data_IF_700123236393
#
_entry.id   IF_700123236393
#
_cell.length_a   1.000
_cell.length_b   1.000
_cell.length_c   1.000
_cell.angle_alpha   90.00
_cell.angle_beta   90.00
_cell.angle_gamma   90.00
#
_symmetry.space_group_name_H-M   'P 1'
#
loop_
_entity.id
_entity.type
_entity.pdbx_description
1 polymer ?
#
# COMPACT_ATOMS: atom_id res chain seq x y z
N UNK A 1 2.16 32.83 9.90
CA UNK A 1 3.28 32.81 9.43
C UNK A 1 2.87 32.42 7.86
N UNK A 2 4.10 32.64 6.58
CA UNK A 2 3.73 32.81 5.22
C UNK A 2 2.92 31.34 4.89
N UNK A 3 1.99 31.99 4.10
CA UNK A 3 1.06 30.77 3.65
C UNK A 3 1.90 30.24 2.47
N UNK A 4 2.52 29.59 2.64
CA UNK A 4 3.24 28.63 2.06
C UNK A 4 2.15 27.41 1.42
N UNK A 5 2.43 27.11 0.50
CA UNK A 5 1.50 25.67 -0.50
C UNK A 5 1.59 24.67 0.54
N UNK A 6 3.19 24.40 1.54
CA UNK A 6 2.97 23.04 1.92
C UNK A 6 3.28 23.29 3.08
N UNK A 7 2.35 24.34 4.29
CA UNK A 7 2.03 24.55 5.20
C UNK A 7 0.90 23.57 5.52
N UNK A 8 0.36 23.28 4.60
CA UNK A 8 -0.85 22.10 4.62
C UNK A 8 -0.13 20.21 4.69
N UNK A 9 0.92 20.28 4.48
CA UNK A 9 1.80 18.81 4.78
C UNK A 9 2.67 18.86 5.89
N UNK A 10 2.74 19.92 6.88
CA UNK A 10 3.18 20.09 8.00
C UNK A 10 2.47 19.26 9.41
N UNK A 11 3.31 18.24 10.08
CA UNK A 11 2.98 17.75 10.72
C UNK A 11 2.55 17.56 12.22
N UNK A 12 3.50 18.76 12.37
CA UNK A 12 3.03 19.46 13.73
C UNK A 12 2.39 20.73 13.71
N UNK A 13 1.52 20.84 14.94
CA UNK A 13 0.41 22.14 15.63
C UNK A 13 0.85 22.90 16.25
N UNK A 14 0.71 23.68 16.66
CA UNK A 14 0.71 25.04 18.00
C UNK A 14 1.51 24.69 18.62
N UNK A 15 1.02 23.53 19.24
CA UNK A 15 1.38 22.47 20.51
C UNK A 15 2.50 21.91 20.84
N UNK A 16 3.46 21.33 19.56
CA UNK A 16 4.74 21.31 19.29
C UNK A 16 4.18 19.35 19.20
N UNK A 17 2.66 19.28 19.52
CA UNK A 17 2.75 17.88 19.46
C UNK A 17 2.47 17.27 18.04
N UNK A 18 2.83 16.25 16.81
CA UNK A 18 2.25 15.98 15.86
C UNK A 18 0.86 15.32 15.99
N UNK A 19 0.07 15.98 16.22
CA UNK A 19 -1.74 15.56 16.65
C UNK A 19 -2.00 15.80 15.29
N UNK A 20 -1.41 15.90 14.15
CA UNK A 20 -2.08 15.50 12.36
C UNK A 20 -2.05 14.34 12.09
N UNK A 21 -1.33 13.21 12.73
CA UNK A 21 -1.05 12.01 12.23
C UNK A 21 -2.25 11.51 13.06
N UNK A 22 -3.01 11.57 13.40
CA UNK A 22 -4.36 11.25 14.39
C UNK A 22 -4.94 10.91 13.54
N UNK A 23 -5.21 11.59 11.99
CA UNK A 23 -6.09 11.62 10.76
C UNK A 23 -6.13 10.31 10.54
N UNK A 24 -4.63 9.41 10.29
CA UNK A 24 -4.76 8.11 10.29
C UNK A 24 -5.86 7.11 10.53
N UNK A 25 -6.12 7.12 11.90
CA UNK A 25 -7.13 6.94 12.63
C UNK A 25 -8.56 6.83 12.27
N UNK A 26 -8.67 8.11 12.27
CA UNK A 26 -10.67 9.06 11.64
C UNK A 26 -10.34 7.48 10.35
N UNK A 27 -9.77 7.57 9.80
CA UNK A 27 -10.11 6.62 8.14
C UNK A 27 -10.63 5.22 9.10
N UNK A 28 -9.81 4.83 9.68
CA UNK A 28 -10.66 3.31 10.06
C UNK A 28 -12.10 3.48 10.74
N UNK A 29 -12.28 4.71 10.93
CA UNK A 29 -13.63 4.37 12.24
C UNK A 29 -14.52 4.63 10.94
N UNK A 30 -14.68 5.14 9.71
CA UNK A 30 -15.86 4.85 8.68
C UNK A 30 -15.84 3.65 7.83
N UNK A 31 -15.29 2.48 8.47
CA UNK A 31 -15.39 1.20 8.28
C UNK A 31 -16.79 0.70 8.75
N UNK A 32 -17.58 0.13 8.03
CA UNK A 32 -19.23 0.21 8.76
C UNK A 32 -19.18 -1.17 9.46
N UNK A 33 -19.23 -1.43 11.27
CA UNK A 33 -19.28 -2.61 11.91
C UNK A 33 -20.85 -3.02 11.88
N UNK A 34 -20.38 -4.85 12.02
CA UNK A 34 -20.92 -5.76 11.85
C UNK A 34 -22.10 -5.86 13.23
N UNK A 35 -22.94 -4.99 13.96
CA UNK A 35 -23.41 -5.31 14.77
C UNK A 35 -24.79 -6.06 14.62
N UNK A 36 -26.18 -6.26 13.76
CA UNK A 36 -27.25 -6.51 13.81
C UNK A 36 -26.06 -7.86 12.50
N UNK A 37 -27.70 -8.75 12.88
CA UNK A 37 -27.64 -10.22 11.84
C UNK A 37 -28.06 -10.05 10.79
N UNK A 38 -28.99 -8.65 10.61
CA UNK A 38 -29.17 -8.19 9.22
C UNK A 38 -28.43 -6.94 9.03
N UNK A 39 -27.82 -7.23 7.95
CA UNK A 39 -26.62 -6.15 7.40
C UNK A 39 -27.66 -4.86 7.06
N UNK A 40 -26.93 -3.59 7.57
CA UNK A 40 -27.17 -2.13 7.08
C UNK A 40 -27.21 -2.20 5.53
N UNK A 41 -27.63 -1.33 4.91
CA UNK A 41 -27.53 -0.68 3.35
C UNK A 41 -25.76 -0.70 3.24
N UNK A 42 -25.21 0.14 4.35
CA UNK A 42 -23.99 0.24 4.10
C UNK A 42 -22.89 -0.94 4.18
N UNK A 43 -22.86 -1.73 5.12
CA UNK A 43 -22.61 -3.22 5.55
C UNK A 43 -22.59 -3.91 4.24
N UNK A 44 -23.95 -3.77 3.67
CA UNK A 44 -23.92 -4.68 2.64
C UNK A 44 -22.88 -4.39 1.12
N UNK A 45 -23.16 -2.76 0.95
CA UNK A 45 -22.58 -2.72 -0.24
C UNK A 45 -20.95 -2.50 0.23
N UNK A 46 -20.49 -2.73 1.63
CA UNK A 46 -18.76 -2.95 2.23
C UNK A 46 -18.60 -4.69 1.86
N UNK A 47 -19.05 -5.32 2.23
CA UNK A 47 -19.38 -6.78 2.14
C UNK A 47 -19.40 -6.81 0.66
N UNK A 48 -19.80 -6.56 -0.31
CA UNK A 48 -19.85 -6.98 -1.38
C UNK A 48 -18.77 -6.62 -2.39
N UNK A 49 -18.19 -5.52 -2.15
CA UNK A 49 -17.42 -5.18 -2.29
C UNK A 49 -15.61 -6.38 -1.83
N UNK A 50 -15.93 -6.24 -0.76
CA UNK A 50 -15.03 -7.03 -0.22
C UNK A 50 -14.54 -8.24 -1.20
N UNK A 51 -15.85 -9.15 -1.26
CA UNK A 51 -16.57 -10.59 -2.01
C UNK A 51 -15.70 -10.42 -3.39
N UNK A 52 -15.74 -9.53 -3.80
CA UNK A 52 -15.79 -9.26 -5.32
C UNK A 52 -13.92 -8.69 -5.41
N UNK A 53 -13.55 -8.17 -4.22
CA UNK A 53 -11.87 -8.18 -4.28
C UNK A 53 -11.59 -9.53 -4.40
N UNK A 54 -11.91 -10.12 -3.03
CA UNK A 54 -11.25 -11.62 -2.63
C UNK A 54 -11.72 -12.56 -3.95
N UNK A 55 -12.54 -12.68 -4.65
CA UNK A 55 -12.82 -13.24 -5.90
C UNK A 55 -11.66 -12.92 -6.81
N UNK A 56 -11.41 -11.77 -7.50
CA UNK A 56 -10.16 -11.15 -7.76
C UNK A 56 -8.85 -11.70 -7.64
N UNK A 57 -8.51 -11.65 -6.12
CA UNK A 57 -7.39 -12.16 -6.03
C UNK A 57 -7.33 -13.45 -5.65
N UNK A 58 -8.03 -14.30 -5.53
CA UNK A 58 -7.95 -15.71 -5.29
C UNK A 58 -7.97 -16.41 -6.92
N UNK A 59 -8.58 -15.43 -7.93
CA UNK A 59 -8.08 -16.05 -9.31
C UNK A 59 -6.49 -15.46 -9.62
N UNK A 60 -6.01 -14.68 -9.34
CA UNK A 60 -4.52 -14.99 -9.16
C UNK A 60 -3.97 -15.60 -8.42
N UNK A 61 -4.15 -15.82 -7.37
CA UNK A 61 -3.34 -17.01 -6.87
C UNK A 61 -3.61 -18.34 -6.59
N UNK A 62 -3.02 -18.46 -7.09
CA UNK A 62 -3.80 -20.15 -7.42
C UNK A 62 -4.01 -21.40 -5.82
N UNK A 63 -4.47 -21.68 -5.72
CA UNK A 63 -5.61 -22.35 -4.83
C UNK A 63 -4.71 -23.12 -3.64
N UNK A 64 -3.42 -23.40 -3.46
CA UNK A 64 -3.38 -24.41 -2.81
C UNK A 64 -2.58 -24.22 -1.61
N UNK A 65 -1.89 -23.04 -1.60
CA UNK A 65 -0.96 -23.07 -0.17
C UNK A 65 -1.39 -21.09 0.05
N UNK A 66 -2.13 -21.03 -0.58
CA UNK A 66 -1.82 -19.52 -0.31
C UNK A 66 -3.33 -18.82 0.49
N UNK A 67 -4.03 -19.60 1.50
CA UNK A 67 -5.23 -19.39 1.91
C UNK A 67 -5.77 -18.38 3.12
N UNK A 68 -4.56 -17.51 3.43
CA UNK A 68 -4.48 -16.52 4.24
C UNK A 68 -3.98 -14.77 3.47
N UNK A 69 -3.21 -15.19 2.60
CA UNK A 69 -2.39 -14.03 1.41
C UNK A 69 -3.66 -12.99 1.04
N UNK A 70 -5.24 -13.63 0.63
CA UNK A 70 -5.90 -12.66 0.05
C UNK A 70 -6.35 -11.89 0.89
N UNK A 71 -6.74 -12.24 2.42
CA UNK A 71 -6.98 -10.72 4.00
C UNK A 71 -6.37 -9.86 3.84
N UNK A 72 -4.52 -10.36 3.18
CA UNK A 72 -3.88 -8.82 3.62
C UNK A 72 -3.74 -8.20 2.90
N UNK A 73 -4.02 -8.48 1.77
CA UNK A 73 -3.71 -7.47 0.61
C UNK A 73 -5.33 -6.59 0.13
N UNK A 74 -6.36 -7.45 1.05
CA UNK A 74 -7.75 -6.71 1.09
C UNK A 74 -8.05 -6.21 1.81
N UNK A 75 -7.57 -5.99 3.35
CA UNK A 75 -7.51 -5.09 4.11
C UNK A 75 -6.40 -3.90 4.12
N UNK A 76 -4.95 -4.01 3.30
CA UNK A 76 -4.42 -2.87 2.98
C UNK A 76 -4.86 -2.18 2.00
N UNK A 77 -5.94 -2.61 0.80
CA UNK A 77 -6.56 -1.83 0.14
C UNK A 77 -7.60 -1.19 1.18
N UNK A 78 -8.27 -1.41 1.33
CA UNK A 78 -9.19 -0.94 2.29
C UNK A 78 -8.50 0.21 3.04
N UNK A 79 -7.31 0.00 3.87
CA UNK A 79 -6.89 1.16 4.84
C UNK A 79 -6.42 2.15 3.64
N UNK A 80 -5.78 2.13 2.50
CA UNK A 80 -5.43 3.11 1.64
C UNK A 80 -6.35 3.80 1.05
N UNK A 81 -7.37 3.09 0.77
CA UNK A 81 -8.63 3.47 0.06
C UNK A 81 -9.33 4.78 1.04
N UNK A 82 -9.65 4.38 2.75
CA UNK A 82 -10.13 5.45 2.97
C UNK A 82 -9.27 6.41 3.38
N UNK A 83 -7.67 6.58 3.73
CA UNK A 83 -7.37 7.49 4.05
C UNK A 83 -6.62 8.55 2.84
N UNK A 84 -6.72 7.98 1.73
CA UNK A 84 -7.23 8.91 0.38
C UNK A 84 -8.17 9.10 -0.01
N UNK A 85 -9.23 8.86 0.27
CA UNK A 85 -10.65 9.45 0.30
C UNK A 85 -11.24 10.47 1.50
N UNK A 86 -10.58 10.32 2.79
CA UNK A 86 -10.57 11.35 3.60
C UNK A 86 -9.48 12.28 3.44
N UNK A 87 -8.44 12.25 2.96
CA UNK A 87 -7.51 13.50 2.30
C UNK A 87 -8.00 14.15 0.99
N UNK A 88 -9.35 14.08 0.37
CA UNK A 88 -10.00 14.86 -0.51
C UNK A 88 -10.73 16.03 0.25
N UNK A 89 -10.85 15.77 1.87
CA UNK A 89 -11.87 16.78 2.14
C UNK A 89 -11.33 18.08 2.48
N UNK A 90 -11.74 19.18 2.83
CA UNK A 90 -11.18 20.44 3.20
C UNK A 90 -10.62 20.10 4.15
N UNK A 91 -9.46 20.72 4.47
CA UNK A 91 -8.86 20.49 5.72
C UNK A 91 -8.60 19.18 6.44
N UNK A 92 -8.89 17.95 5.81
CA UNK A 92 -8.26 17.22 5.94
C UNK A 92 -6.59 16.88 5.85
N UNK A 93 -5.97 16.74 7.07
CA UNK A 93 -4.05 16.53 6.68
C UNK A 93 -4.07 15.49 6.14
N UNK A 94 -3.39 15.31 4.69
CA UNK A 94 -3.60 13.76 3.79
C UNK A 94 -2.16 13.17 4.72
N UNK A 95 -2.59 11.76 5.54
CA UNK A 95 -1.24 11.21 5.93
C UNK A 95 -0.50 10.18 4.84
N UNK A 96 -0.93 10.22 3.96
CA UNK A 96 -0.55 9.14 2.47
C UNK A 96 0.55 9.74 2.11
N UNK A 97 0.65 11.37 2.33
CA UNK A 97 1.59 11.98 1.52
C UNK A 97 2.60 11.92 1.85
N UNK A 98 2.92 11.46 3.32
CA UNK A 98 4.50 11.18 3.61
C UNK A 98 4.78 9.97 3.54
N UNK A 99 6.03 9.92 3.12
CA UNK A 99 6.65 9.02 2.16
C UNK A 99 6.84 7.80 3.63
N UNK A 100 7.01 8.35 5.29
CA UNK A 100 7.15 7.93 6.36
C UNK A 100 6.13 6.54 6.17
N UNK A 101 4.81 7.29 6.29
CA UNK A 101 3.84 6.03 6.04
C UNK A 101 3.37 5.07 5.00
N UNK A 102 4.26 5.69 3.50
CA UNK A 102 4.00 4.84 2.86
C UNK A 102 5.03 3.87 2.63
N UNK A 103 6.22 3.96 2.92
CA UNK A 103 7.18 3.24 3.49
C UNK A 103 7.20 2.08 4.64
N UNK A 104 6.47 2.71 5.20
CA UNK A 104 6.36 1.50 6.71
C UNK A 104 5.67 0.42 6.41
N UNK A 105 4.12 0.78 5.07
CA UNK A 105 3.14 -0.27 4.60
C UNK A 105 3.81 -0.89 3.86
N UNK A 106 4.71 -0.52 2.51
CA UNK A 106 5.21 -0.94 1.72
C UNK A 106 6.69 -2.03 2.28
N UNK A 107 7.07 -1.99 2.79
CA UNK A 107 8.09 -2.49 3.04
C UNK A 107 7.76 -3.65 4.09
N UNK A 108 7.10 -3.74 4.80
CA UNK A 108 6.55 -4.91 5.82
C UNK A 108 6.23 -6.29 4.58
N UNK A 109 5.11 -5.47 4.02
CA UNK A 109 4.13 -6.11 2.48
C UNK A 109 5.47 -6.99 2.10
N UNK A 110 6.22 -6.08 1.23
CA UNK A 110 7.56 -6.84 0.53
C UNK A 110 8.80 -7.98 0.97
N UNK A 111 9.13 -7.76 2.30
CA UNK A 111 9.80 -8.73 3.55
C UNK A 111 8.61 -9.53 3.55
N UNK A 112 7.82 -9.56 3.67
CA UNK A 112 6.74 -11.12 3.88
C UNK A 112 6.96 -11.91 2.74
N UNK A 113 6.72 -11.34 1.66
CA UNK A 113 7.10 -12.27 0.17
C UNK A 113 8.32 -13.15 -0.23
N UNK A 114 8.84 -11.86 0.07
CA UNK A 114 10.74 -12.45 -0.25
C UNK A 114 10.85 -13.16 1.13
N UNK A 115 10.52 -13.34 2.10
CA UNK A 115 10.94 -14.62 3.12
C UNK A 115 10.38 -15.75 2.78
N UNK A 116 8.69 -15.37 1.90
CA UNK A 116 7.72 -16.96 2.49
C UNK A 116 8.59 -17.73 0.83
N UNK A 117 9.24 -16.90 -0.26
CA UNK A 117 9.68 -17.32 -1.25
C UNK A 117 11.25 -18.04 -1.12
N UNK A 118 11.48 -17.60 0.37
CA UNK A 118 12.96 -18.18 -0.08
C UNK A 118 12.87 -19.58 1.02
N UNK A 119 11.94 -19.50 1.84
CA UNK A 119 11.36 -20.74 2.65
C UNK A 119 10.79 -22.32 1.95
N UNK A 120 10.16 -21.48 1.00
CA UNK A 120 9.04 -22.40 0.34
C UNK A 120 9.64 -23.33 -0.69
N UNK A 121 10.54 -21.83 -1.59
CA UNK A 121 11.37 -21.99 -3.41
C UNK A 121 12.30 -21.78 -3.36
N UNK A 122 13.48 -22.01 -2.40
CA UNK A 122 15.09 -21.66 -2.45
C UNK A 122 15.01 -21.63 -4.09
N UNK A 123 15.48 -22.69 -4.40
CA UNK A 123 15.80 -22.91 -5.93
C UNK A 123 15.34 -22.20 -7.24
N UNK A 124 13.70 -22.31 -7.20
CA UNK A 124 12.86 -21.61 -8.07
C UNK A 124 13.17 -20.51 -7.59
N UNK A 125 13.32 -20.13 -6.86
CA UNK A 125 13.40 -18.17 -6.18
C UNK A 125 14.80 -17.71 -6.95
N UNK A 126 15.77 -18.36 -7.00
CA UNK A 126 17.14 -17.93 -7.37
C UNK A 126 17.17 -18.20 -8.75
N UNK A 127 16.49 -19.04 -9.66
CA UNK A 127 16.01 -19.32 -11.12
C UNK A 127 15.22 -18.34 -11.64
N UNK A 128 14.83 -17.92 -10.88
CA UNK A 128 13.83 -16.33 -11.58
C UNK A 128 14.60 -15.41 -11.53
N UNK A 129 15.88 -15.14 -10.94
CA UNK A 129 17.11 -14.22 -10.79
C UNK A 129 17.60 -14.03 -12.81
N UNK A 130 17.43 -15.34 -13.40
CA UNK A 130 17.74 -15.30 -14.65
C UNK A 130 16.80 -15.39 -15.77
N UNK A 131 16.48 -14.14 -16.46
CA UNK A 131 16.02 -15.03 -17.85
C UNK A 131 16.02 -16.12 -18.84
N UNK A 132 15.11 -17.03 -18.73
CA UNK A 132 15.42 -17.60 -19.75
C UNK A 132 15.57 -17.59 -21.12
N UNK A 133 16.45 -18.16 -21.56
CA UNK A 133 17.25 -17.67 -23.10
C UNK A 133 17.99 -16.63 -23.34
N UNK A 134 19.00 -16.12 -22.11
CA UNK A 134 20.24 -15.50 -21.92
C UNK A 134 21.21 -16.05 -22.66
N UNK A 135 22.24 -15.25 -23.77
CA UNK A 135 23.39 -16.21 -23.90
C UNK A 135 24.21 -15.90 -22.35
N UNK A 136 25.02 -17.14 -22.36
CA UNK A 136 26.14 -17.23 -21.47
C UNK A 136 27.25 -15.78 -20.76
N UNK A 137 27.82 -14.80 -21.70
CA UNK A 137 28.40 -14.02 -21.80
C UNK A 137 27.34 -12.76 -20.29
N UNK A 138 26.40 -12.55 -20.62
CA UNK A 138 25.61 -11.36 -20.36
C UNK A 138 24.61 -12.21 -19.14
N UNK A 139 25.15 -13.34 -18.42
CA UNK A 139 24.52 -14.17 -17.48
C UNK A 139 24.58 -13.12 -16.20
N UNK A 140 25.47 -12.67 -15.81
CA UNK A 140 26.41 -12.32 -14.78
C UNK A 140 25.63 -11.29 -14.30
N UNK A 141 25.75 -9.97 -15.66
CA UNK A 141 25.20 -9.40 -15.45
C UNK A 141 23.51 -8.51 -15.36
N UNK A 142 22.79 -9.81 -15.82
CA UNK A 142 21.26 -9.37 -15.90
C UNK A 142 21.08 -9.90 -14.06
N UNK A 143 21.56 -11.00 -14.46
CA UNK A 143 21.33 -10.84 -12.49
C UNK A 143 21.55 -10.12 -11.10
N UNK A 144 22.95 -8.97 -11.41
CA UNK A 144 22.84 -8.01 -10.84
C UNK A 144 21.93 -6.84 -10.84
N UNK A 145 21.21 -6.69 -12.43
CA UNK A 145 20.28 -5.85 -12.45
C UNK A 145 19.11 -6.31 -11.68
N UNK A 146 18.32 -7.72 -12.01
CA UNK A 146 17.30 -8.04 -11.48
C UNK A 146 17.43 -8.63 -9.86
N UNK A 147 18.53 -8.11 -9.41
CA UNK A 147 18.49 -8.29 -7.76
C UNK A 147 18.45 -6.62 -7.37
N UNK A 148 18.89 -5.94 -7.96
CA UNK A 148 18.68 -4.00 -7.67
C UNK A 148 17.24 -3.87 -8.30
N UNK A 149 16.69 -4.71 -9.21
CA UNK A 149 15.23 -4.04 -9.55
C UNK A 149 14.35 -4.83 -8.53
N UNK A 150 14.73 -6.01 -7.85
CA UNK A 150 13.92 -6.50 -6.94
C UNK A 150 14.02 -5.85 -5.32
N UNK A 151 15.04 -5.11 -5.14
CA UNK A 151 15.39 -4.14 -3.68
C UNK A 151 14.47 -3.18 -4.39
N UNK A 152 14.59 -2.17 -5.25
CA UNK A 152 14.13 -1.10 -5.28
C UNK A 152 12.31 -1.08 -5.24
N UNK A 153 11.81 -2.10 -5.59
CA UNK A 153 10.54 -2.69 -5.59
C UNK A 153 9.90 -1.80 -4.79
N UNK A 154 10.10 -1.96 -3.32
CA UNK A 154 9.24 -1.75 -2.28
C UNK A 154 9.06 -0.03 -2.17
N UNK A 155 10.31 0.58 -2.78
CA UNK A 155 10.44 1.95 -2.87
C UNK A 155 9.74 2.78 -3.97
N UNK A 156 9.89 2.15 -5.03
CA UNK A 156 9.04 2.68 -6.21
C UNK A 156 7.50 2.74 -5.79
N UNK A 157 6.94 1.69 -4.89
CA UNK A 157 5.64 1.55 -4.70
C UNK A 157 5.26 2.47 -4.06
N UNK A 158 6.26 3.16 -2.65
CA UNK A 158 6.03 4.16 -1.86
C UNK A 158 5.95 5.56 -2.36
N UNK A 159 6.91 5.61 -3.14
CA UNK A 159 7.18 6.96 -4.02
C UNK A 159 5.76 7.24 -4.68
N UNK A 160 5.13 6.23 -5.52
CA UNK A 160 3.99 6.20 -6.75
C UNK A 160 3.44 6.50 -5.48
N UNK A 161 2.40 6.58 -4.76
CA UNK A 161 1.71 6.64 -3.90
C UNK A 161 1.32 8.39 -2.97
N UNK A 162 2.99 7.92 -2.53
CA UNK A 162 3.39 9.72 -1.97
C UNK A 162 3.16 10.80 -2.98
N UNK A 163 4.00 10.71 -3.93
CA UNK A 163 4.11 11.79 -4.75
C UNK A 163 2.59 11.43 -5.78
N UNK A 164 1.94 10.97 -5.99
CA UNK A 164 0.45 11.02 -6.39
C UNK A 164 -0.42 11.83 -5.83
N UNK A 165 -0.25 11.61 -4.15
CA UNK A 165 -1.51 12.23 -3.40
C UNK A 165 -0.93 13.59 -2.82
N UNK A 166 0.55 14.14 -2.98
CA UNK A 166 1.44 15.55 -2.96
C UNK A 166 0.87 16.05 -4.23
N UNK A 167 1.21 15.31 -5.48
CA UNK A 167 0.86 16.72 -6.61
C UNK A 167 -0.63 16.65 -7.25
N UNK A 168 -1.76 15.54 -6.34
CA UNK A 168 -3.04 15.83 -6.60
C UNK A 168 -3.27 17.13 -5.51
N UNK A 169 -3.12 17.16 -4.50
CA UNK A 169 -3.00 18.02 -3.51
C UNK A 169 -2.68 19.54 -3.71
N UNK A 170 -1.64 19.29 -4.66
CA UNK A 170 -0.78 20.60 -4.91
C UNK A 170 -1.55 21.07 -5.97
N UNK A 171 -1.95 20.53 -6.97
CA UNK A 171 -2.62 20.87 -7.75
C UNK A 171 -4.44 21.55 -7.24
N UNK A 172 -5.15 20.41 -6.95
CA UNK A 172 -6.39 21.13 -6.20
C UNK A 172 -5.90 22.90 -5.65
N UNK A 173 -4.71 22.82 -4.99
CA UNK A 173 -4.28 23.82 -3.93
C UNK A 173 -4.04 25.48 -4.58
N UNK A 174 -3.33 24.96 -6.07
CA UNK A 174 -3.01 26.25 -6.81
C UNK A 174 -4.52 26.51 -8.05
#
# INVERSE_FOLDING_TARGET
MMSNLFSSFDPTTNLNSSLNWLSTIIGLMVIPSLFWFIPSRMTLLWTKLIITLHKEFKILMNSKKSQGSTLILVSLFSVILFNNFMGLFPYIFTSTSHMVLTLSMALPMWMSFMVYGWLNNTIYMLAHLVPQGTPPILMPFMVCIETISNIIRPGTLAIRLSANMIAGHLLMTL
#
